data_IF_244372829132
#
_entry.id   IF_244372829132
#
_cell.length_a   1.000
_cell.length_b   1.000
_cell.length_c   1.000
_cell.angle_alpha   90.00
_cell.angle_beta   90.00
_cell.angle_gamma   90.00
#
_symmetry.space_group_name_H-M   'P 1'
#
loop_
_entity.id
_entity.type
_entity.pdbx_description
1 polymer ?
#
# COMPACT_ATOMS: atom_id res chain seq x y z
N UNK A 1 -25.47 0.87 -0.60
CA UNK A 1 -24.62 1.67 0.38
C UNK A 1 -24.09 0.54 0.95
N UNK A 2 -22.58 0.50 0.63
CA UNK A 2 -21.60 -0.11 1.79
C UNK A 2 -22.12 0.36 3.25
N UNK A 3 -22.24 -0.56 3.90
CA UNK A 3 -21.82 -0.09 5.81
C UNK A 3 -20.72 0.07 5.87
N UNK A 4 -20.32 1.05 6.52
CA UNK A 4 -19.17 1.09 7.18
C UNK A 4 -18.82 0.86 8.76
N UNK A 5 -19.70 -0.09 9.07
CA UNK A 5 -19.49 -1.10 10.52
C UNK A 5 -18.23 -0.79 11.11
N UNK A 6 -17.15 -1.25 10.59
CA UNK A 6 -16.03 -1.45 11.22
C UNK A 6 -15.83 0.03 11.89
N UNK A 7 -16.06 1.14 11.33
CA UNK A 7 -16.01 2.64 12.32
C UNK A 7 -16.56 2.75 13.17
N UNK A 8 -17.90 1.65 13.61
CA UNK A 8 -18.80 1.76 14.49
C UNK A 8 -18.06 1.18 15.71
N UNK A 9 -17.50 0.00 15.25
CA UNK A 9 -16.85 -1.12 16.29
C UNK A 9 -15.17 -0.53 16.82
N UNK A 10 -14.84 0.60 15.78
CA UNK A 10 -13.28 1.39 16.25
C UNK A 10 -12.33 -0.14 15.39
N UNK A 11 -12.78 -0.65 14.31
CA UNK A 11 -12.12 -2.05 13.80
C UNK A 11 -11.19 -1.48 12.86
N UNK A 12 -9.91 -1.42 12.70
CA UNK A 12 -8.99 -1.17 11.89
C UNK A 12 -9.01 -2.21 10.52
N UNK A 13 -8.70 -1.90 9.35
CA UNK A 13 -8.57 -2.83 8.27
C UNK A 13 -7.00 -2.50 7.88
N UNK A 14 -6.49 -3.62 7.61
CA UNK A 14 -4.93 -3.75 7.33
C UNK A 14 -5.38 -4.51 5.65
N UNK A 15 -5.02 -3.97 4.63
CA UNK A 15 -4.48 -4.67 2.95
C UNK A 15 -2.95 -5.00 2.94
N UNK A 16 -2.93 -6.17 2.58
CA UNK A 16 -1.55 -6.95 2.47
C UNK A 16 -1.92 -7.59 1.22
N UNK A 17 -0.71 -6.87 -0.04
CA UNK A 17 -0.97 -7.70 -1.27
C UNK A 17 0.37 -7.03 -2.05
N UNK A 18 1.01 -7.27 -3.08
CA UNK A 18 1.78 -7.07 -3.80
C UNK A 18 1.56 -5.56 -4.74
N UNK A 19 2.67 -4.93 -5.29
CA UNK A 19 2.62 -3.66 -5.70
C UNK A 19 1.79 -3.80 -6.94
N UNK A 20 0.62 -2.69 -7.23
CA UNK A 20 -0.75 -2.51 -8.28
C UNK A 20 -1.26 -3.91 -8.37
N UNK A 21 -1.94 -4.25 -7.20
CA UNK A 21 -3.02 -5.37 -6.55
C UNK A 21 -4.02 -4.38 -6.53
N UNK A 22 -4.26 -3.36 -6.38
CA UNK A 22 -5.64 -2.18 -5.75
C UNK A 22 -5.73 -1.75 -4.41
N UNK A 23 -4.71 -2.58 -3.27
CA UNK A 23 -4.91 -1.90 -2.08
C UNK A 23 -5.38 -0.22 -1.71
N UNK A 24 -4.72 0.01 -2.03
CA UNK A 24 -4.15 2.29 -2.33
C UNK A 24 -5.82 1.98 -2.77
N UNK A 25 -6.01 1.92 -3.75
CA UNK A 25 -7.24 2.06 -4.63
C UNK A 25 -8.98 1.53 -3.72
N UNK A 26 -8.55 0.34 -3.12
CA UNK A 26 -9.65 0.11 -1.81
C UNK A 26 -10.15 0.65 -0.94
N UNK A 27 -8.82 1.23 -0.14
CA UNK A 27 -8.13 2.21 1.14
C UNK A 27 -9.04 3.61 0.60
N UNK A 28 -8.85 4.09 -0.67
CA UNK A 28 -9.23 5.22 -1.40
C UNK A 28 -10.78 5.19 -1.41
N UNK A 29 -10.92 4.28 -2.24
CA UNK A 29 -12.73 4.07 -2.21
C UNK A 29 -13.61 4.00 -1.18
N UNK A 30 -12.80 3.30 0.11
CA UNK A 30 -13.95 3.58 1.52
C UNK A 30 -13.67 5.16 2.36
N UNK A 31 -12.74 5.50 1.71
CA UNK A 31 -12.41 6.85 2.64
C UNK A 31 -13.40 7.54 1.62
N UNK A 32 -13.38 7.89 0.54
CA UNK A 32 -14.29 8.66 -0.08
C UNK A 32 -16.05 8.50 0.39
N UNK A 33 -16.20 7.01 0.42
CA UNK A 33 -17.15 6.82 0.98
C UNK A 33 -17.82 6.62 2.90
N UNK A 34 -17.02 7.25 3.36
CA UNK A 34 -16.51 7.52 4.84
C UNK A 34 -17.10 8.91 4.32
N UNK A 35 -16.39 9.76 3.75
CA UNK A 35 -17.03 11.66 3.52
C UNK A 35 -18.11 11.57 3.40
N UNK A 36 -18.33 10.54 1.89
CA UNK A 36 -19.82 10.69 2.02
C UNK A 36 -20.84 10.78 2.68
N UNK A 37 -20.58 9.71 3.83
CA UNK A 37 -21.48 9.78 4.71
C UNK A 37 -21.09 10.75 6.32
N UNK A 38 -20.65 11.58 6.13
CA UNK A 38 -19.97 12.45 6.87
C UNK A 38 -18.84 12.46 7.91
N UNK A 39 -18.18 11.07 7.71
CA UNK A 39 -17.19 10.30 8.88
C UNK A 39 -15.89 11.18 8.37
N UNK A 40 -15.16 12.36 9.43
CA UNK A 40 -14.14 12.47 9.12
C UNK A 40 -12.94 11.27 8.77
N UNK A 41 -12.42 11.91 7.29
CA UNK A 41 -11.09 10.53 6.80
C UNK A 41 -10.41 11.41 6.60
N UNK A 42 -9.23 10.74 6.81
CA UNK A 42 -7.64 11.70 6.08
C UNK A 42 -7.02 10.32 5.39
N UNK A 43 -6.16 10.65 4.53
CA UNK A 43 -5.51 9.82 3.86
C UNK A 43 -4.11 10.50 3.88
N UNK A 44 -2.90 9.41 4.08
CA UNK A 44 -1.48 10.38 4.06
C UNK A 44 -0.93 8.83 3.73
N UNK A 45 0.46 9.07 3.16
CA UNK A 45 1.47 8.11 3.26
C UNK A 45 1.96 7.97 4.12
N UNK A 46 2.70 7.09 4.75
CA UNK A 46 3.24 6.71 5.71
C UNK A 46 4.57 7.36 6.01
N UNK A 47 5.70 7.47 4.94
CA UNK A 47 6.39 8.15 4.76
C UNK A 47 6.05 9.98 4.64
N UNK A 48 5.29 9.98 4.64
CA UNK A 48 5.15 11.44 4.72
C UNK A 48 4.27 11.80 5.77
N UNK A 49 3.61 11.03 6.47
CA UNK A 49 3.17 11.08 7.98
C UNK A 49 4.29 11.27 9.08
N UNK A 50 5.24 10.23 9.03
CA UNK A 50 6.51 10.14 9.87
C UNK A 50 7.39 11.14 9.22
N UNK A 51 7.65 12.29 8.28
CA UNK A 51 8.12 13.34 7.99
C UNK A 51 7.80 14.56 8.41
N UNK A 52 5.80 14.46 8.83
CA UNK A 52 5.35 15.56 9.48
C UNK A 52 5.72 15.24 11.07
N UNK A 53 5.52 14.26 11.60
CA UNK A 53 5.87 13.95 12.63
C UNK A 53 6.82 14.05 13.43
N UNK A 54 8.12 13.68 12.29
CA UNK A 54 9.58 14.55 12.79
C UNK A 54 9.82 15.60 12.82
N UNK A 55 9.20 16.01 11.29
CA UNK A 55 9.47 17.84 11.75
C UNK A 55 8.61 18.76 12.85
N UNK A 56 7.85 18.11 12.94
CA UNK A 56 6.81 18.85 14.25
C UNK A 56 8.00 18.55 15.52
N UNK A 57 8.18 17.23 15.77
CA UNK A 57 9.02 17.40 17.05
C UNK A 57 10.08 18.09 17.23
N UNK A 58 10.94 18.37 16.02
CA UNK A 58 12.10 19.36 15.94
C UNK A 58 11.26 20.63 16.72
N UNK A 59 9.92 20.86 15.61
CA UNK A 59 9.58 22.39 16.28
C UNK A 59 9.01 22.41 17.43
N UNK A 60 9.08 21.17 18.22
CA UNK A 60 8.56 21.54 19.33
C UNK A 60 6.80 21.72 19.40
N UNK A 61 6.27 20.86 18.57
CA UNK A 61 4.77 20.99 18.13
C UNK A 61 4.19 19.40 18.19
N UNK A 62 5.01 18.52 18.00
CA UNK A 62 4.53 17.00 18.27
C UNK A 62 3.20 16.49 18.84
N UNK A 63 2.98 17.10 19.98
CA UNK A 63 1.96 17.19 20.38
C UNK A 63 0.29 17.68 19.65
N UNK A 64 0.62 18.78 18.99
CA UNK A 64 -0.22 19.15 18.40
C UNK A 64 -0.52 18.25 17.03
N UNK A 65 0.27 17.78 16.39
CA UNK A 65 0.41 17.32 15.28
C UNK A 65 -0.46 15.59 15.22
N UNK A 66 0.39 15.22 16.67
CA UNK A 66 -0.24 13.79 17.37
C UNK A 66 -1.67 13.82 17.27
N UNK A 67 -2.31 14.55 18.09
CA UNK A 67 -3.95 15.47 18.44
C UNK A 67 -4.42 15.11 16.97
N UNK A 68 -3.97 16.36 16.03
CA UNK A 68 -4.45 16.13 14.43
C UNK A 68 -4.83 15.06 13.90
N UNK A 69 -3.92 13.94 13.80
CA UNK A 69 -4.13 12.85 13.15
C UNK A 69 -4.91 11.52 14.41
N UNK A 70 -4.59 11.61 15.31
CA UNK A 70 -5.49 11.15 16.59
C UNK A 70 -7.23 11.21 16.11
N UNK A 71 -7.47 12.21 16.07
CA UNK A 71 -9.01 12.96 15.75
C UNK A 71 -9.56 12.36 14.97
N UNK A 72 -9.27 12.22 13.14
CA UNK A 72 -10.08 11.27 12.57
C UNK A 72 -10.83 10.37 12.64
N UNK A 73 -11.89 9.88 12.63
CA UNK A 73 -13.03 8.48 12.69
C UNK A 73 -11.94 7.21 12.19
N UNK A 74 -11.40 8.11 10.54
CA UNK A 74 -11.04 6.79 9.58
C UNK A 74 -9.83 7.73 9.05
N UNK A 75 -8.34 6.86 9.57
CA UNK A 75 -6.92 7.45 8.88
C UNK A 75 -6.99 6.28 8.10
N UNK A 76 -6.30 6.65 7.26
CA UNK A 76 -6.06 5.49 6.19
C UNK A 76 -4.26 6.56 6.16
N UNK A 77 -3.56 4.98 6.43
CA UNK A 77 -1.94 4.93 5.99
C UNK A 77 -1.53 4.27 5.23
N UNK A 78 -1.30 4.92 3.84
CA UNK A 78 -0.68 4.24 2.67
C UNK A 78 0.74 4.07 2.61
N UNK A 79 0.91 2.32 2.22
CA UNK A 79 2.50 1.88 1.91
C UNK A 79 3.63 1.97 3.14
N UNK A 80 2.85 1.28 4.72
CA UNK A 80 3.54 0.86 5.11
C UNK A 80 4.86 -0.04 5.03
N UNK A 81 6.23 0.16 5.08
CA UNK A 81 6.56 -0.73 4.82
C UNK A 81 7.67 -0.65 3.60
N UNK A 82 7.23 0.48 2.83
CA UNK A 82 7.90 0.73 1.54
C UNK A 82 9.52 1.60 1.88
N UNK A 83 9.39 2.25 2.80
CA UNK A 83 10.76 2.60 3.27
C UNK A 83 11.00 2.58 4.98
N UNK A 84 12.30 2.35 5.66
CA UNK A 84 12.79 1.91 6.80
C UNK A 84 12.35 3.21 7.40
N UNK A 85 11.80 3.26 8.49
CA UNK A 85 11.32 4.04 9.94
C UNK A 85 12.58 3.89 11.13
N UNK A 86 12.75 5.50 11.00
CA UNK A 86 14.16 5.33 11.60
C UNK A 86 13.60 5.52 13.38
N UNK A 87 14.65 5.93 14.00
CA UNK A 87 13.81 4.96 16.07
C UNK A 87 12.85 6.41 16.31
N UNK A 88 13.45 7.86 16.00
CA UNK A 88 12.43 8.61 16.23
C UNK A 88 11.23 8.27 15.50
N UNK A 89 11.08 8.29 14.42
CA UNK A 89 9.47 8.36 13.20
C UNK A 89 8.82 7.27 13.82
N UNK A 90 9.88 6.22 14.40
CA UNK A 90 8.85 4.65 15.11
C UNK A 90 8.30 4.75 16.34
N UNK A 91 8.60 5.58 17.36
CA UNK A 91 8.60 6.24 18.86
C UNK A 91 7.14 6.72 18.60
N UNK A 92 7.16 8.00 17.50
CA UNK A 92 5.94 9.14 17.03
C UNK A 92 4.90 8.64 16.47
N UNK A 93 4.91 7.35 15.23
CA UNK A 93 4.20 6.68 15.11
C UNK A 93 3.83 5.95 15.97
N UNK A 94 4.05 5.33 17.03
CA UNK A 94 3.81 4.31 17.82
C UNK A 94 2.31 5.18 18.46
N UNK A 95 2.93 6.47 19.40
CA UNK A 95 2.04 7.29 19.87
C UNK A 95 0.89 7.75 19.27
N UNK A 96 1.14 7.78 17.67
CA UNK A 96 -0.35 7.93 16.82
C UNK A 96 -0.94 6.68 17.44
N UNK A 97 -0.79 5.70 16.65
CA UNK A 97 -1.38 4.32 17.16
C UNK A 97 -1.98 3.80 18.34
N UNK A 98 -1.43 4.35 19.28
CA UNK A 98 -1.80 4.46 20.80
C UNK A 98 -2.92 5.12 21.00
N UNK A 99 -2.94 6.32 20.70
CA UNK A 99 -4.13 7.20 20.81
C UNK A 99 -5.43 6.79 19.89
N UNK A 100 -5.10 6.39 18.83
CA UNK A 100 -6.16 5.74 18.04
C UNK A 100 -6.77 4.33 18.49
N UNK A 101 -5.62 3.59 19.13
CA UNK A 101 -5.94 2.17 19.90
C UNK A 101 -7.64 1.93 20.42
N UNK A 102 -8.40 1.35 19.88
CA UNK A 102 -9.99 0.92 20.34
C UNK A 102 -10.76 2.31 20.19
N UNK A 103 -10.36 3.64 19.63
CA UNK A 103 -10.93 4.38 19.78
C UNK A 103 -11.69 5.47 18.23
N UNK A 104 -10.49 4.70 17.16
CA UNK A 104 -10.93 5.45 16.01
C UNK A 104 -10.60 4.03 15.06
N UNK A 105 -10.78 3.90 13.78
CA UNK A 105 -10.55 3.11 12.77
C UNK A 105 -9.01 3.75 12.17
N UNK A 106 -8.60 2.80 11.97
CA UNK A 106 -7.13 2.71 11.03
C UNK A 106 -7.21 2.00 9.56
N UNK A 107 -6.97 2.45 8.43
CA UNK A 107 -6.69 1.70 7.50
C UNK A 107 -5.35 1.61 6.76
N UNK A 108 -4.45 0.80 6.69
CA UNK A 108 -3.35 0.37 6.08
C UNK A 108 -3.46 -0.32 5.39
N UNK A 109 -2.43 0.16 4.36
CA UNK A 109 -2.00 -0.67 2.96
C UNK A 109 -0.22 -0.86 3.07
N UNK A 110 -0.35 -2.07 2.90
CA UNK A 110 1.32 -2.65 3.08
C UNK A 110 1.42 -3.78 2.30
N UNK A 111 3.16 -3.81 1.52
CA UNK A 111 3.37 -4.97 0.98
C UNK A 111 4.06 -5.71 1.40
N UNK A 112 4.50 -5.85 2.69
CA UNK A 112 4.94 -6.48 3.20
C UNK A 112 4.54 -7.41 4.13
N UNK A 113 4.46 -8.36 4.91
CA UNK A 113 3.72 -9.43 5.98
C UNK A 113 3.99 -8.53 6.87
N UNK A 114 2.86 -8.26 8.15
CA UNK A 114 3.36 -7.98 9.42
C UNK A 114 4.29 -8.54 9.44
N UNK A 115 4.45 -9.54 9.68
CA UNK A 115 5.92 -10.51 10.65
C UNK A 115 7.19 -10.08 9.93
N UNK A 116 7.47 -9.33 8.92
CA UNK A 116 8.38 -8.38 8.49
C UNK A 116 8.61 -7.15 8.71
N UNK A 117 7.81 -6.47 9.45
CA UNK A 117 7.61 -5.37 10.04
C UNK A 117 8.49 -5.04 11.12
N UNK A 118 9.14 -5.73 11.91
CA UNK A 118 10.85 -5.41 12.32
C UNK A 118 12.15 -5.27 11.74
N UNK A 119 11.86 -5.05 10.15
CA UNK A 119 13.12 -4.95 9.22
C UNK A 119 12.41 -3.53 8.96
N UNK A 120 11.37 -3.00 8.88
CA UNK A 120 11.13 -1.84 8.59
C UNK A 120 11.34 -0.40 9.98
N UNK A 121 10.90 -1.18 10.89
CA UNK A 121 10.67 -0.36 12.05
C UNK A 121 12.63 -0.78 13.01
N UNK A 122 13.29 0.30 13.12
CA UNK A 122 14.60 0.34 13.65
C UNK A 122 14.50 -0.53 15.14
N UNK A 123 13.29 -0.52 15.96
CA UNK A 123 13.29 -1.34 16.49
C UNK A 123 12.15 -2.25 16.81
N UNK A 124 12.72 -3.59 16.71
CA UNK A 124 11.50 -4.97 16.86
C UNK A 124 10.55 -5.16 17.93
N UNK A 125 10.99 -4.53 18.95
CA UNK A 125 10.02 -4.45 20.19
C UNK A 125 9.12 -3.37 20.18
N UNK A 126 9.13 -2.27 19.54
CA UNK A 126 8.47 -1.07 19.14
C UNK A 126 7.76 -1.96 17.61
N UNK A 127 8.24 -2.23 16.94
CA UNK A 127 7.68 -2.68 15.59
C UNK A 127 6.20 -4.03 16.27
N UNK A 128 6.58 -4.70 17.03
CA UNK A 128 5.35 -5.83 17.49
C UNK A 128 4.35 -5.15 18.26
N UNK A 129 4.76 -3.73 19.20
CA UNK A 129 3.95 -3.18 19.76
C UNK A 129 3.13 -2.35 19.21
N UNK A 130 3.39 -1.70 17.66
CA UNK A 130 2.77 -1.51 16.87
C UNK A 130 1.66 -2.16 16.38
N UNK A 131 2.31 -3.01 15.73
CA UNK A 131 1.74 -4.82 14.99
C UNK A 131 0.45 -4.59 15.94
N UNK A 132 0.50 -5.01 17.32
CA UNK A 132 -0.40 -5.40 18.23
C UNK A 132 -1.63 -4.72 18.52
N UNK A 133 -1.27 -3.64 18.51
CA UNK A 133 -2.57 -2.38 18.54
C UNK A 133 -3.60 -2.51 16.99
N UNK A 134 -2.88 -2.88 15.84
CA UNK A 134 -3.21 -2.73 14.64
C UNK A 134 -4.00 -3.86 14.41
N UNK A 135 -3.42 -5.09 14.67
CA UNK A 135 -4.02 -6.11 14.35
C UNK A 135 -4.93 -6.56 15.54
N UNK A 136 -5.24 -6.50 16.70
CA UNK A 136 -5.86 -6.70 17.54
C UNK A 136 -7.66 -6.53 17.43
N UNK A 137 -8.21 -5.66 16.89
CA UNK A 137 -9.24 -5.68 16.31
C UNK A 137 -9.18 -4.79 14.99
N UNK A 138 -8.18 -6.06 13.82
CA UNK A 138 -8.21 -5.57 12.87
C UNK A 138 -9.17 -6.83 11.54
N UNK A 139 -9.54 -6.05 10.31
CA UNK A 139 -9.90 -6.79 9.89
C UNK A 139 -8.38 -7.04 8.13
N UNK A 140 -8.10 -8.04 8.45
CA UNK A 140 -7.22 -8.18 7.21
C UNK A 140 -7.63 -8.86 6.10
N UNK A 141 -7.24 -8.33 5.06
CA UNK A 141 -7.57 -8.76 3.87
C UNK A 141 -6.35 -8.87 3.10
N UNK A 142 -6.24 -10.14 2.44
CA UNK A 142 -5.26 -10.29 1.75
C UNK A 142 -5.75 -10.28 0.08
N UNK A 143 -4.74 -9.32 -0.91
CA UNK A 143 -5.01 -9.11 -2.32
C UNK A 143 -3.66 -10.13 -2.89
N UNK A 144 -4.52 -10.58 -3.65
CA UNK A 144 -3.59 -11.44 -4.53
C UNK A 144 -3.95 -11.27 -5.75
N UNK A 145 -2.82 -10.82 -6.68
CA UNK A 145 -2.82 -11.02 -8.22
C UNK A 145 -1.79 -10.60 -9.23
N UNK A 146 -2.33 -10.46 -10.41
CA UNK A 146 -1.16 -9.69 -11.03
C UNK A 146 -1.39 -8.87 -11.02
N UNK A 147 -0.28 -7.46 -11.11
CA UNK A 147 -0.19 -5.64 -10.87
C UNK A 147 -1.42 -5.49 -11.69
N UNK A 148 -2.28 -4.44 -11.96
CA UNK A 148 -2.56 -4.15 -12.54
C UNK A 148 -2.37 -2.76 -13.72
N UNK A 149 -0.60 -2.33 -12.95
CA UNK A 149 0.00 -1.32 -13.72
C UNK A 149 0.41 -1.73 -14.49
N UNK A 150 0.68 -3.23 -14.48
CA UNK A 150 1.84 -4.30 -15.89
C UNK A 150 0.89 -4.29 -16.42
N UNK A 151 -0.54 -4.36 -16.91
CA UNK A 151 -1.48 -4.62 -17.99
C UNK A 151 -1.26 -3.69 -19.25
N UNK A 152 -0.92 -2.68 -19.13
CA UNK A 152 -0.66 -1.98 -20.23
C UNK A 152 0.58 -2.28 -21.01
N UNK A 153 1.62 -2.35 -20.43
CA UNK A 153 2.70 -2.79 -20.97
C UNK A 153 2.84 -4.39 -21.30
N UNK A 154 1.98 -5.15 -21.33
CA UNK A 154 1.73 -6.37 -21.82
C UNK A 154 0.93 -6.37 -22.87
N UNK A 155 -0.03 -5.59 -23.12
CA UNK A 155 -0.73 -5.10 -24.52
C UNK A 155 0.39 -4.39 -25.70
N UNK A 156 1.16 -3.83 -25.27
CA UNK A 156 2.42 -3.03 -26.16
C UNK A 156 3.21 -3.92 -26.67
N UNK A 157 3.54 -5.06 -25.86
CA UNK A 157 4.32 -6.30 -26.68
C UNK A 157 3.70 -6.85 -27.86
N UNK A 158 2.40 -7.36 -27.43
CA UNK A 158 1.85 -7.95 -28.30
C UNK A 158 1.54 -7.53 -29.48
N UNK A 159 1.31 -6.44 -29.78
CA UNK A 159 1.47 -5.37 -31.13
C UNK A 159 2.81 -5.39 -31.46
N UNK A 160 3.61 -5.09 -30.88
CA UNK A 160 4.71 -5.29 -32.22
C UNK A 160 5.61 -6.27 -32.37
N UNK A 161 4.96 -7.74 -32.08
CA UNK A 161 5.47 -9.03 -32.68
C UNK A 161 4.70 -9.00 -33.95
N UNK A 162 5.41 -8.69 -35.16
CA UNK A 162 5.17 -8.53 -36.80
C UNK A 162 4.76 -9.61 -37.22
N UNK A 163 4.11 -10.57 -37.93
CA UNK A 163 4.79 -11.66 -38.58
C UNK A 163 6.23 -12.10 -38.96
N UNK A 164 5.90 -12.91 -38.57
CA UNK A 164 7.78 -13.47 -38.47
C UNK A 164 7.81 -14.07 -40.56
N UNK A 165 8.57 -13.09 -41.02
CA UNK A 165 8.99 -13.13 -42.25
C UNK A 165 9.99 -14.09 -42.55
N UNK A 166 10.35 -15.08 -41.78
CA UNK A 166 11.59 -15.98 -41.80
C UNK A 166 10.80 -17.27 -42.89
N UNK A 167 10.12 -16.91 -43.65
CA UNK A 167 9.39 -18.75 -44.56
C UNK A 167 9.56 -18.49 -46.23
N UNK A 168 10.78 -17.29 -46.58
CA UNK A 168 10.68 -17.39 -48.03
C UNK A 168 12.01 -17.17 -48.31
N UNK A 169 13.18 -18.03 -48.34
CA UNK A 169 14.20 -18.46 -48.89
C UNK A 169 14.35 -19.51 -48.85
N UNK A 170 14.10 -20.85 -49.94
CA UNK A 170 14.52 -21.97 -50.33
C UNK A 170 13.50 -22.48 -51.46
N UNK A 171 13.75 -22.42 -52.88
CA UNK A 171 13.28 -22.58 -53.67
C UNK A 171 13.77 -21.92 -54.42
N UNK A 172 14.95 -22.43 -55.47
CA UNK A 172 15.43 -21.77 -57.07
C UNK A 172 16.93 -22.42 -57.08
N UNK A 173 17.68 -23.27 -57.20
CA UNK A 173 18.64 -23.75 -57.35
C UNK A 173 18.67 -25.28 -57.90
N UNK A 174 18.16 -25.68 -58.38
CA UNK A 174 18.29 -26.72 -58.83
C UNK A 174 17.55 -26.89 -60.51
N UNK A 175 18.51 -26.43 -61.56
CA UNK A 175 18.45 -26.62 -62.99
C UNK A 175 19.25 -26.06 -63.73
N UNK A 176 20.49 -26.43 -63.96
CA UNK A 176 21.74 -26.36 -64.91
C UNK A 176 22.67 -26.80 -65.36
N UNK A 177 22.64 -27.95 -65.55
CA UNK A 177 23.98 -29.01 -65.96
C UNK A 177 24.00 -30.16 -66.48
N UNK A 178 23.01 -30.07 -67.45
CA UNK A 178 22.96 -31.40 -68.21
C UNK A 178 23.34 -30.99 -69.55
N UNK A 179 24.77 -30.70 -70.76
CA UNK A 179 24.57 -31.25 -71.85
C UNK A 179 25.99 -30.46 -71.95
N UNK A 180 26.98 -31.36 -72.36
CA UNK A 180 28.49 -31.50 -73.19
C UNK A 180 29.04 -31.88 -72.64
#
# INVERSE_FOLDING_TARGET
MGSLRFTQENQNILFIGTSGVGKTHLATAIGIEGCKQGISTQFIRCSDLINKLQTAQVQGRSEEVLRRYARFQILIIDEIGYLPIESVGAKLFFQLIERRYERKSTIITTNIPPSKWGNTFSDKMLANAILDRLVHHAKVIRITGRSYRMKDHLIEKKDNSGPDLSGFSSQNKERSSETL
#
